data_IF_480072466367
#
_entry.id   IF_480072466367
#
_cell.length_a   1.000
_cell.length_b   1.000
_cell.length_c   1.000
_cell.angle_alpha   90.00
_cell.angle_beta   90.00
_cell.angle_gamma   90.00
#
_symmetry.space_group_name_H-M   'P 1'
#
loop_
_entity.id
_entity.type
_entity.pdbx_description
1 polymer ?
#
# COMPACT_ATOMS: atom_id res chain seq x y z
N UNK A 1 28.55 11.74 -17.31
CA UNK A 1 27.04 11.50 -17.45
C UNK A 1 27.03 10.17 -17.44
N UNK A 2 27.62 9.10 -17.80
CA UNK A 2 27.25 7.64 -17.67
C UNK A 2 27.54 7.03 -16.05
N UNK A 3 28.11 7.22 -14.91
CA UNK A 3 28.07 6.93 -13.81
C UNK A 3 26.80 7.03 -12.68
N UNK A 4 26.23 8.20 -13.50
CA UNK A 4 24.86 8.11 -11.94
C UNK A 4 23.78 7.49 -13.06
N UNK A 5 23.79 7.38 -14.11
CA UNK A 5 22.73 5.93 -14.47
C UNK A 5 23.00 4.54 -14.13
N UNK A 6 24.26 3.79 -14.19
CA UNK A 6 24.82 3.24 -12.99
C UNK A 6 24.16 3.10 -11.71
N UNK A 7 24.62 4.22 -11.57
CA UNK A 7 24.03 4.30 -9.54
C UNK A 7 22.89 3.54 -9.11
N UNK A 8 21.63 4.97 -9.91
CA UNK A 8 20.33 4.34 -9.41
C UNK A 8 19.59 3.31 -9.61
N UNK A 9 20.26 2.59 -10.58
CA UNK A 9 19.97 1.45 -10.98
C UNK A 9 20.52 -0.10 -10.69
N UNK A 10 21.44 0.47 -9.98
CA UNK A 10 22.38 -0.37 -8.97
C UNK A 10 21.40 -0.55 -7.56
N UNK A 11 21.23 1.09 -7.19
CA UNK A 11 20.68 1.59 -5.83
C UNK A 11 19.20 0.45 -5.84
N UNK A 12 18.40 0.52 -7.43
CA UNK A 12 16.91 -0.02 -7.32
C UNK A 12 17.38 -1.33 -7.16
N UNK A 13 18.18 -2.18 -7.90
CA UNK A 13 18.31 -3.60 -7.81
C UNK A 13 18.87 -3.87 -6.44
N UNK A 14 19.79 -3.26 -5.71
CA UNK A 14 19.65 -3.62 -4.24
C UNK A 14 18.49 -3.06 -3.61
N UNK A 15 18.03 -2.38 -3.41
CA UNK A 15 16.88 -2.71 -3.21
C UNK A 15 15.73 -3.44 -3.26
N UNK A 16 15.94 -4.20 -4.63
CA UNK A 16 15.01 -5.12 -4.99
C UNK A 16 15.42 -5.98 -3.99
N UNK A 17 16.76 -6.84 -4.00
CA UNK A 17 16.94 -7.59 -3.26
C UNK A 17 17.32 -7.88 -2.25
N UNK A 18 17.51 -6.51 -1.09
CA UNK A 18 17.57 -6.35 -0.17
C UNK A 18 15.95 -6.28 1.16
N UNK A 19 14.96 -5.68 0.29
CA UNK A 19 13.68 -5.25 0.62
C UNK A 19 12.72 -5.70 0.32
N UNK A 20 12.27 -7.24 0.16
CA UNK A 20 11.28 -8.10 -0.28
C UNK A 20 10.32 -7.81 -0.06
N UNK A 21 9.39 -6.95 -1.07
CA UNK A 21 7.85 -7.02 -1.03
C UNK A 21 7.10 -7.89 -1.49
N UNK A 22 6.19 -8.32 -0.54
CA UNK A 22 4.99 -9.19 -1.09
C UNK A 22 3.59 -8.17 -1.06
N UNK A 23 3.15 -7.98 -2.75
CA UNK A 23 1.73 -7.17 -2.36
C UNK A 23 0.60 -8.00 -2.80
N UNK A 24 -0.08 -8.18 -1.60
CA UNK A 24 -1.54 -8.19 -2.21
C UNK A 24 -2.50 -7.47 -2.56
N UNK A 25 -3.09 -8.14 -3.53
CA UNK A 25 -4.02 -6.77 -4.50
C UNK A 25 -5.54 -7.27 -3.93
N UNK A 26 -6.45 -6.07 -3.26
CA UNK A 26 -7.99 -7.04 -3.30
C UNK A 26 -8.78 -6.70 -4.33
N UNK A 27 -9.17 -7.66 -5.06
CA UNK A 27 -10.30 -7.10 -5.78
C UNK A 27 -11.41 -8.57 -6.16
N UNK A 28 -12.57 -8.29 -6.64
CA UNK A 28 -13.53 -9.33 -7.04
C UNK A 28 -13.63 -9.81 -8.85
N UNK A 29 -14.32 -10.83 -8.78
CA UNK A 29 -14.64 -11.60 -10.20
C UNK A 29 -14.46 -10.37 -10.79
N UNK A 30 -15.89 -9.25 -10.78
CA UNK A 30 -16.56 -8.60 -11.77
C UNK A 30 -15.08 -7.69 -11.90
N UNK A 31 -14.63 -7.63 -11.17
CA UNK A 31 -12.94 -6.29 -11.40
C UNK A 31 -11.79 -7.06 -12.08
N UNK A 32 -11.61 -8.44 -12.60
CA UNK A 32 -10.60 -8.54 -13.13
C UNK A 32 -10.46 -8.39 -13.97
N UNK A 33 -11.13 -8.57 -15.05
CA UNK A 33 -11.01 -7.73 -16.48
C UNK A 33 -10.82 -6.51 -16.32
N UNK A 34 -11.61 -5.58 -15.40
CA UNK A 34 -11.39 -4.21 -15.65
C UNK A 34 -10.41 -3.41 -15.30
N UNK A 35 -9.90 -3.95 -13.89
CA UNK A 35 -9.46 -3.02 -13.15
C UNK A 35 -8.22 -4.10 -12.64
N UNK A 36 -7.66 -5.19 -11.96
CA UNK A 36 -6.96 -6.49 -11.78
C UNK A 36 -5.69 -6.04 -12.96
N UNK A 37 -6.21 -6.62 -14.01
CA UNK A 37 -5.32 -6.84 -15.16
C UNK A 37 -4.16 -5.22 -15.86
N UNK A 38 -5.06 -4.15 -15.22
CA UNK A 38 -4.19 -3.20 -14.99
C UNK A 38 -2.64 -3.15 -13.90
N UNK A 39 -3.32 -3.10 -12.99
CA UNK A 39 -2.60 -4.01 -11.36
C UNK A 39 -1.55 -4.55 -12.22
N UNK A 40 -2.02 -5.55 -12.64
CA UNK A 40 -0.84 -6.95 -13.16
C UNK A 40 -0.14 -6.21 -14.30
N UNK A 41 -0.51 -5.71 -15.27
CA UNK A 41 0.26 -4.98 -16.45
C UNK A 41 1.12 -3.80 -16.02
N UNK A 42 0.91 -3.08 -14.97
CA UNK A 42 1.90 -2.23 -14.75
C UNK A 42 2.33 -2.41 -13.26
N UNK A 43 2.44 -1.72 -12.23
CA UNK A 43 3.02 -1.78 -10.93
C UNK A 43 3.12 -3.38 -10.11
N UNK A 44 2.69 -4.11 -10.24
CA UNK A 44 2.79 -4.96 -9.20
C UNK A 44 3.43 -5.91 -9.80
N UNK A 45 4.38 -5.55 -10.86
CA UNK A 45 4.94 -6.72 -11.61
C UNK A 45 6.73 -6.64 -11.05
N UNK A 46 6.54 -4.74 -10.39
CA UNK A 46 7.85 -4.44 -9.30
C UNK A 46 7.87 -5.43 -8.25
N UNK A 47 6.57 -5.90 -7.39
CA UNK A 47 6.85 -6.69 -6.10
C UNK A 47 7.97 -8.29 -6.81
N UNK A 48 8.31 -8.54 -5.42
CA UNK A 48 8.58 -9.63 -5.71
C UNK A 48 8.07 -10.75 -5.28
N UNK A 49 6.31 -10.54 -4.85
CA UNK A 49 5.42 -11.57 -5.12
C UNK A 49 4.23 -10.93 -5.05
N UNK A 50 3.54 -11.15 -6.56
CA UNK A 50 2.06 -10.71 -6.58
C UNK A 50 1.26 -11.44 -6.35
N UNK A 51 0.04 -11.29 -5.64
CA UNK A 51 -1.41 -11.82 -5.68
C UNK A 51 -2.29 -11.19 -5.58
N UNK A 52 -3.11 -11.75 -6.30
CA UNK A 52 -4.55 -11.26 -6.30
C UNK A 52 -5.78 -11.83 -5.69
N UNK A 53 -6.57 -11.03 -4.86
CA UNK A 53 -7.15 -12.05 -3.55
C UNK A 53 -8.80 -11.74 -4.01
N UNK A 54 -9.32 -12.31 -4.41
CA UNK A 54 -10.51 -12.70 -5.17
C UNK A 54 -11.79 -13.37 -4.20
N UNK A 55 -13.15 -13.16 -4.26
CA UNK A 55 -13.94 -14.41 -3.55
C UNK A 55 -14.13 -15.69 -4.12
N UNK A 56 -13.40 -16.32 -5.58
CA UNK A 56 -13.92 -17.27 -6.36
C UNK A 56 -12.43 -16.84 -7.40
N UNK A 57 -11.67 -18.23 -7.49
CA UNK A 57 -10.55 -18.68 -8.30
C UNK A 57 -10.95 -18.01 -9.73
N UNK A 58 -10.29 -17.97 -10.55
CA UNK A 58 -10.01 -17.69 -11.80
C UNK A 58 -9.22 -18.30 -12.90
N UNK A 59 -9.56 -18.79 -13.88
CA UNK A 59 -8.73 -19.66 -15.14
C UNK A 59 -8.23 -18.73 -16.08
N UNK A 60 -8.79 -17.97 -16.66
CA UNK A 60 -8.15 -16.56 -17.39
C UNK A 60 -7.02 -15.66 -16.79
N UNK A 61 -7.22 -15.11 -15.04
CA UNK A 61 -6.77 -14.49 -14.37
C UNK A 61 -5.85 -15.05 -12.61
N UNK A 62 -4.39 -14.45 -12.87
CA UNK A 62 -4.20 -15.50 -11.48
C UNK A 62 -4.69 -15.50 -10.51
N UNK A 63 -6.12 -15.30 -9.88
CA UNK A 63 -6.63 -14.77 -8.91
C UNK A 63 -6.96 -16.30 -7.72
N UNK A 64 -6.21 -15.90 -6.56
CA UNK A 64 -6.62 -16.34 -5.20
C UNK A 64 -8.22 -16.07 -4.75
N UNK A 65 -8.84 -17.29 -5.03
CA UNK A 65 -10.23 -17.36 -4.46
C UNK A 65 -9.93 -17.36 -2.83
N UNK A 66 -10.84 -16.78 -2.20
CA UNK A 66 -10.87 -16.73 -1.12
C UNK A 66 -12.17 -17.13 -0.35
N UNK A 67 -12.53 -17.92 0.63
CA UNK A 67 -13.92 -18.29 0.56
C UNK A 67 -14.63 -17.19 1.39
N UNK A 68 -15.21 -16.50 0.95
CA UNK A 68 -16.09 -15.84 1.41
C UNK A 68 -16.55 -14.23 0.48
N UNK A 69 -18.17 -13.76 1.34
CA UNK A 69 -18.62 -13.15 0.03
C UNK A 69 -18.29 -11.47 -0.41
N UNK A 70 -19.32 -11.02 -1.19
CA UNK A 70 -18.46 -9.74 -2.02
C UNK A 70 -19.37 -9.13 -1.50
N UNK A 71 -18.58 -7.34 -1.80
CA UNK A 71 -19.09 -6.12 -1.15
C UNK A 71 -18.60 -6.03 0.25
N UNK A 72 -19.15 -4.34 0.52
CA UNK A 72 -18.29 -3.65 1.17
C UNK A 72 -18.32 -4.35 3.03
N UNK A 73 -19.58 -4.62 2.82
CA UNK A 73 -19.48 -5.76 4.49
C UNK A 73 -18.46 -6.72 4.31
N UNK A 74 -17.89 -7.22 3.54
CA UNK A 74 -16.87 -8.72 3.63
C UNK A 74 -15.50 -8.02 3.38
N UNK A 75 -15.40 -7.10 3.05
CA UNK A 75 -14.04 -6.66 3.15
C UNK A 75 -12.64 -6.92 3.85
N UNK A 76 -13.61 -6.86 5.34
CA UNK A 76 -12.49 -7.18 6.39
C UNK A 76 -12.34 -8.97 6.54
N UNK A 77 -13.46 -9.62 6.04
CA UNK A 77 -13.23 -10.90 6.07
C UNK A 77 -12.41 -11.27 5.19
N UNK A 78 -12.27 -10.76 3.77
CA UNK A 78 -11.82 -10.72 2.55
C UNK A 78 -9.49 -10.21 3.30
N UNK A 79 -9.88 -9.45 3.93
CA UNK A 79 -8.11 -8.91 4.27
C UNK A 79 -8.05 -10.21 5.62
N UNK A 80 -8.67 -10.35 6.38
CA UNK A 80 -8.51 -11.66 7.62
C UNK A 80 -8.03 -12.85 6.22
N UNK A 81 -8.74 -13.53 5.54
CA UNK A 81 -8.66 -14.45 4.86
C UNK A 81 -7.05 -14.42 4.08
N UNK A 82 -6.83 -13.06 3.74
CA UNK A 82 -5.58 -12.62 2.72
C UNK A 82 -4.63 -13.30 3.20
N UNK A 83 -4.35 -12.07 4.75
CA UNK A 83 -3.22 -12.24 5.52
C UNK A 83 -3.18 -13.79 6.30
N UNK A 84 -4.62 -14.95 6.18
CA UNK A 84 -4.10 -16.07 6.69
C UNK A 84 -3.38 -17.35 5.27
N UNK A 85 -3.99 -16.25 4.61
CA UNK A 85 -3.58 -17.30 2.99
C UNK A 85 -1.84 -16.79 3.13
N UNK A 86 -1.44 -15.44 2.76
CA UNK A 86 -0.10 -15.47 2.66
C UNK A 86 0.72 -15.51 3.64
N UNK A 87 0.31 -15.90 4.90
CA UNK A 87 1.33 -16.73 5.99
C UNK A 87 1.33 -17.62 6.45
N UNK A 88 0.13 -18.42 5.50
CA UNK A 88 0.65 -19.58 5.75
C UNK A 88 1.07 -20.48 4.07
N UNK A 89 1.17 -19.85 3.51
CA UNK A 89 2.05 -20.10 2.01
C UNK A 89 3.19 -19.15 0.92
N UNK A 90 3.36 -18.00 2.11
CA UNK A 90 4.19 -16.68 1.34
C UNK A 90 4.96 -16.06 2.38
N UNK A 91 4.51 -16.60 3.92
CA UNK A 91 5.79 -15.63 4.65
C UNK A 91 6.75 -15.83 4.57
N UNK A 92 7.84 -16.34 3.82
CA UNK A 92 8.60 -17.09 3.92
C UNK A 92 9.47 -16.43 3.15
N UNK A 93 8.86 -16.04 1.42
CA UNK A 93 9.17 -15.41 0.28
C UNK A 93 9.12 -13.56 0.29
N UNK A 94 9.14 -13.37 1.40
CA UNK A 94 8.82 -11.44 1.54
C UNK A 94 9.26 -11.38 2.86
N UNK A 95 9.50 -9.86 3.14
CA UNK A 95 9.53 -9.47 4.27
C UNK A 95 8.61 -8.30 4.76
N UNK A 96 7.93 -7.94 3.90
CA UNK A 96 7.05 -6.95 3.98
C UNK A 96 5.96 -7.08 3.22
N UNK A 97 4.48 -6.87 3.62
CA UNK A 97 3.58 -7.57 2.76
C UNK A 97 2.42 -6.52 2.88
N UNK A 98 2.33 -5.86 1.53
CA UNK A 98 1.39 -4.93 1.09
C UNK A 98 0.61 -5.58 0.69
N UNK A 99 -0.86 -4.39 1.40
CA UNK A 99 -2.30 -4.41 0.65
C UNK A 99 -2.55 -3.32 0.03
N UNK A 100 -2.80 -3.56 -0.91
CA UNK A 100 -3.62 -2.73 -2.02
C UNK A 100 -4.63 -2.74 -2.78
N UNK A 101 -5.72 -1.66 -3.12
CA UNK A 101 -6.74 -2.20 -3.67
C UNK A 101 -6.82 -2.15 -5.39
N UNK A 102 -7.84 -2.75 -6.04
CA UNK A 102 -7.46 -2.93 -7.61
C UNK A 102 -7.47 -1.69 -8.43
N UNK A 103 -7.97 -0.09 -7.74
CA UNK A 103 -7.67 0.78 -8.19
C UNK A 103 -6.74 1.32 -7.18
N UNK A 104 -5.63 0.91 -6.56
CA UNK A 104 -4.70 1.68 -5.80
C UNK A 104 -3.19 1.81 -7.22
N UNK A 105 -2.91 2.62 -7.37
CA UNK A 105 -0.75 2.81 -7.73
C UNK A 105 0.08 2.93 -6.60
N UNK A 106 0.87 1.86 -7.10
CA UNK A 106 2.08 2.18 -6.58
C UNK A 106 3.12 2.22 -6.72
N UNK A 107 4.09 2.97 -6.36
CA UNK A 107 5.66 3.29 -6.94
C UNK A 107 6.48 2.68 -5.91
N UNK A 108 6.68 1.02 -6.36
CA UNK A 108 7.21 -0.18 -5.77
C UNK A 108 8.60 0.18 -5.04
N UNK A 109 9.46 0.97 -5.92
CA UNK A 109 10.54 1.00 -5.75
C UNK A 109 10.75 2.57 -4.44
N UNK A 110 9.82 3.55 -4.60
CA UNK A 110 9.76 4.08 -3.54
C UNK A 110 9.36 3.82 -1.75
N UNK A 111 8.62 2.63 -2.12
CA UNK A 111 8.17 1.94 -0.69
C UNK A 111 9.48 0.90 -0.22
N UNK A 112 10.34 0.36 -1.27
CA UNK A 112 11.55 -0.25 -0.74
C UNK A 112 12.39 0.55 0.04
N UNK A 113 12.49 1.89 -0.67
CA UNK A 113 13.50 3.37 0.01
C UNK A 113 12.80 3.44 1.47
N UNK A 114 11.63 3.81 1.38
CA UNK A 114 11.39 4.31 3.08
C UNK A 114 11.08 2.80 3.89
N UNK A 115 11.03 1.51 3.35
CA UNK A 115 11.24 0.19 4.27
C UNK A 115 12.70 -0.14 4.51
N UNK A 116 13.32 0.18 3.60
CA UNK A 116 15.30 -0.08 3.93
C UNK A 116 15.73 0.46 5.07
N UNK A 117 14.87 1.53 6.24
CA UNK A 117 15.48 1.76 7.19
C UNK A 117 15.00 1.02 8.22
N UNK A 118 13.97 0.18 8.29
CA UNK A 118 13.42 -0.72 9.07
C UNK A 118 13.56 -1.93 8.84
N UNK A 119 13.45 -2.93 10.58
CA UNK A 119 13.87 -4.25 10.25
C UNK A 119 12.50 -4.46 10.36
N UNK A 120 11.91 -5.36 9.49
CA UNK A 120 11.17 -6.38 9.14
C UNK A 120 10.85 -7.01 10.53
N UNK A 121 11.69 -7.29 11.68
CA UNK A 121 11.32 -8.42 12.51
C UNK A 121 10.26 -7.76 13.56
N UNK A 122 10.11 -5.91 13.49
CA UNK A 122 9.69 -4.96 14.44
C UNK A 122 8.17 -5.10 13.91
N UNK A 123 7.46 -5.05 15.30
CA UNK A 123 6.27 -5.25 15.36
C UNK A 123 5.49 -3.56 14.56
N UNK A 124 5.94 -3.21 13.33
CA UNK A 124 5.38 -2.35 12.71
C UNK A 124 4.92 -2.23 11.65
N UNK A 125 3.77 -1.23 10.78
CA UNK A 125 3.19 -1.26 9.58
C UNK A 125 2.92 0.79 9.43
N UNK A 126 2.92 0.54 8.14
CA UNK A 126 3.24 1.82 7.18
C UNK A 126 1.76 2.32 6.15
N UNK A 127 1.35 3.36 6.11
CA UNK A 127 0.68 3.55 5.06
C UNK A 127 -0.26 4.95 5.42
N UNK A 128 -0.83 5.62 4.90
CA UNK A 128 -1.62 7.21 5.11
C UNK A 128 -2.59 6.94 6.39
N UNK A 129 -1.89 8.01 7.53
CA UNK A 129 -2.31 7.21 8.92
C UNK A 129 -3.70 8.18 8.98
N UNK A 130 -4.49 7.69 9.17
CA UNK A 130 -5.79 8.11 9.87
C UNK A 130 -6.11 8.17 11.27
N UNK A 131 -6.92 9.10 11.85
CA UNK A 131 -7.06 9.52 13.46
C UNK A 131 -8.17 9.27 14.23
N UNK A 132 -9.62 8.87 13.57
CA UNK A 132 -10.58 8.33 14.06
C UNK A 132 -10.32 7.20 14.59
N UNK A 133 -11.28 6.85 15.44
CA UNK A 133 -11.70 5.23 15.86
C UNK A 133 -10.43 4.62 16.62
N UNK A 134 -9.23 5.03 16.37
CA UNK A 134 -8.22 3.81 16.95
C UNK A 134 -6.98 4.69 17.74
N UNK A 135 -6.60 4.83 18.73
CA UNK A 135 -5.95 5.42 19.85
C UNK A 135 -4.65 5.86 18.70
N UNK A 136 -4.01 5.37 18.16
CA UNK A 136 -2.90 5.43 17.44
C UNK A 136 -3.31 5.87 16.05
N UNK A 137 -4.18 5.61 15.83
CA UNK A 137 -4.74 5.68 14.27
C UNK A 137 -4.58 4.69 13.72
N UNK A 138 -5.08 4.51 12.43
CA UNK A 138 -5.16 3.46 11.60
C UNK A 138 -4.58 3.86 9.98
N UNK A 139 -4.28 2.68 9.18
CA UNK A 139 -3.70 3.10 7.68
C UNK A 139 -4.53 3.39 6.65
N UNK A 140 -5.14 4.18 5.98
CA UNK A 140 -6.18 3.84 5.14
C UNK A 140 -6.54 2.70 4.23
N UNK A 141 -7.11 2.38 3.79
CA UNK A 141 -7.28 0.77 3.21
C UNK A 141 -7.23 1.17 1.67
N UNK A 142 -7.66 2.04 1.25
CA UNK A 142 -7.67 2.71 -0.11
C UNK A 142 -6.24 3.24 -0.68
N UNK A 143 -5.46 3.50 0.24
CA UNK A 143 -4.27 4.22 0.46
C UNK A 143 -3.28 3.09 -0.06
N UNK A 144 -3.80 1.82 0.89
CA UNK A 144 -2.42 0.81 0.77
C UNK A 144 -2.18 0.89 1.47
N UNK A 145 -1.76 -0.09 2.50
CA UNK A 145 -0.93 -0.22 3.85
C UNK A 145 -0.05 -1.25 3.68
N UNK A 146 1.45 -1.39 4.23
CA UNK A 146 2.69 -2.36 4.34
C UNK A 146 2.55 -2.95 5.51
N UNK A 147 2.34 -4.20 6.04
CA UNK A 147 2.82 -4.78 7.49
C UNK A 147 4.75 -5.34 7.34
N UNK A 148 5.11 -5.19 8.36
CA UNK A 148 6.24 -5.78 8.73
C UNK A 148 6.02 -7.50 8.63
N UNK A 149 6.61 -8.29 8.67
CA UNK A 149 6.79 -9.37 8.44
C UNK A 149 6.37 -10.13 10.04
N UNK A 150 6.84 -9.30 11.43
CA UNK A 150 6.63 -9.73 12.75
C UNK A 150 5.03 -8.99 12.51
N UNK A 151 4.90 -7.72 12.31
CA UNK A 151 3.10 -7.49 12.15
C UNK A 151 2.49 -8.39 11.59
N UNK A 152 2.57 -9.17 10.31
CA UNK A 152 2.07 -10.13 9.67
C UNK A 152 1.90 -11.39 10.83
N UNK A 153 2.77 -11.80 11.18
CA UNK A 153 2.44 -13.21 12.11
C UNK A 153 1.54 -12.77 13.34
N UNK A 154 2.00 -11.26 14.39
CA UNK A 154 1.06 -10.92 15.29
C UNK A 154 -0.68 -11.08 14.78
N UNK A 155 -0.70 -10.14 13.78
CA UNK A 155 -2.26 -10.31 13.26
C UNK A 155 -3.05 -11.45 13.32
N UNK A 156 -2.09 -12.43 12.62
CA UNK A 156 -2.91 -14.52 12.31
C UNK A 156 -2.93 -14.84 13.52
N UNK A 157 -1.84 -14.57 14.22
CA UNK A 157 -1.53 -15.14 15.31
C UNK A 157 -3.18 -14.89 16.03
N UNK A 158 -3.33 -13.54 16.62
CA UNK A 158 -4.44 -12.86 16.63
C UNK A 158 -5.51 -13.45 17.18
N UNK A 159 -6.13 -13.58 15.52
CA UNK A 159 -6.95 -14.42 15.35
C UNK A 159 -7.08 -16.14 15.26
N UNK A 160 -5.82 -16.40 15.46
CA UNK A 160 -6.03 -17.89 15.69
C UNK A 160 -5.93 -17.74 17.62
N UNK A 161 -5.76 -17.15 18.22
CA UNK A 161 -5.62 -17.01 19.48
C UNK A 161 -7.43 -16.58 19.98
N UNK A 162 -8.01 -16.41 18.91
CA UNK A 162 -9.19 -15.12 19.82
C UNK A 162 -8.91 -14.38 20.25
N UNK A 163 -7.91 -13.49 20.06
CA UNK A 163 -7.80 -11.63 20.35
C UNK A 163 -8.25 -10.99 19.37
N UNK A 164 -8.42 -11.14 18.06
CA UNK A 164 -8.68 -10.47 17.25
C UNK A 164 -9.90 -11.26 16.60
N UNK A 165 -10.91 -11.13 16.41
CA UNK A 165 -12.51 -11.08 15.61
C UNK A 165 -12.92 -10.29 14.63
N UNK A 166 -13.43 -10.33 13.61
CA UNK A 166 -14.17 -9.48 12.79
C UNK A 166 -15.25 -8.35 13.37
N UNK A 167 -14.69 -7.86 13.91
CA UNK A 167 -14.98 -6.04 15.08
C UNK A 167 -16.06 -5.22 14.04
N UNK A 168 -15.51 -4.66 12.71
CA UNK A 168 -16.45 -3.75 12.00
C UNK A 168 -16.30 -4.39 10.73
N UNK A 169 -17.46 -3.35 9.84
CA UNK A 169 -17.49 -3.63 8.69
C UNK A 169 -16.15 -2.82 7.78
N UNK A 170 -15.59 -1.51 8.25
CA UNK A 170 -15.22 -0.82 8.08
C UNK A 170 -13.69 -1.42 8.07
N UNK A 171 -13.21 -2.18 6.94
CA UNK A 171 -12.10 -2.63 7.02
C UNK A 171 -10.80 -2.81 7.58
N UNK A 172 -10.16 -1.08 7.48
CA UNK A 172 -9.03 -0.37 8.05
C UNK A 172 -9.26 -0.06 9.15
N UNK A 173 -9.80 0.66 9.78
CA UNK A 173 -10.67 0.59 11.05
C UNK A 173 -10.23 -0.57 12.11
N UNK A 174 -10.81 -1.82 11.41
CA UNK A 174 -10.94 -3.03 12.47
C UNK A 174 -9.74 -3.84 12.21
N UNK A 175 -8.74 -3.99 11.11
CA UNK A 175 -7.56 -3.96 11.23
C UNK A 175 -6.34 -3.51 11.81
N UNK A 176 -6.77 -1.90 12.18
CA UNK A 176 -5.78 -1.07 12.81
C UNK A 176 -6.31 -0.98 14.45
N UNK A 177 -7.93 -1.78 15.11
CA UNK A 177 -8.17 -2.07 15.78
C UNK A 177 -7.09 -3.44 16.57
N UNK A 178 -7.48 -4.35 15.79
CA UNK A 178 -6.33 -5.78 16.07
C UNK A 178 -4.98 -5.13 15.67
N UNK A 179 -4.50 -4.61 14.98
CA UNK A 179 -2.60 -4.12 14.93
C UNK A 179 -2.49 -3.67 16.24
N UNK A 180 -3.35 -2.45 16.79
CA UNK A 180 -2.87 -1.82 18.12
C UNK A 180 -2.87 -2.70 19.27
N UNK A 181 -4.12 -3.77 19.51
CA UNK A 181 -4.47 -4.44 20.72
C UNK A 181 -3.22 -5.79 20.54
N UNK A 182 -2.47 -5.79 19.68
CA UNK A 182 -1.05 -6.97 19.51
C UNK A 182 -0.04 -6.14 19.44
N UNK A 183 -0.05 -4.82 19.85
CA UNK A 183 1.13 -4.00 19.91
C UNK A 183 1.71 -3.54 18.56
N UNK A 184 1.43 -4.11 17.60
CA UNK A 184 1.87 -3.14 16.14
C UNK A 184 1.67 -1.74 16.20
N UNK A 185 2.81 -1.20 16.29
CA UNK A 185 2.86 0.48 16.13
C UNK A 185 2.70 0.80 14.77
N UNK A 186 1.58 1.33 14.52
CA UNK A 186 1.31 2.51 13.43
C UNK A 186 2.97 3.85 13.04
N UNK A 187 3.37 2.89 11.97
CA UNK A 187 4.75 4.08 11.92
C UNK A 187 4.41 5.53 11.09
N UNK A 188 5.47 6.05 11.00
CA UNK A 188 5.26 7.47 10.32
C UNK A 188 6.06 7.54 9.09
N UNK A 189 5.33 7.21 7.81
CA UNK A 189 5.59 7.02 6.70
C UNK A 189 6.32 8.17 5.94
N UNK A 190 6.06 9.53 6.12
CA UNK A 190 6.03 10.70 5.31
C UNK A 190 7.60 11.09 5.38
N UNK A 191 7.69 11.79 4.28
CA UNK A 191 9.21 11.94 4.17
C UNK A 191 9.98 12.91 4.95
N UNK A 192 11.41 12.72 5.16
CA UNK A 192 12.17 14.04 6.17
C UNK A 192 12.02 15.39 6.14
N UNK A 193 10.79 15.86 5.39
CA UNK A 193 10.41 17.06 5.33
C UNK A 193 8.69 17.44 6.06
N UNK A 194 8.26 16.16 6.33
CA UNK A 194 6.95 15.69 6.39
C UNK A 194 5.88 15.25 5.76
N UNK A 195 5.77 15.63 4.13
CA UNK A 195 5.35 15.20 3.79
C UNK A 195 4.74 13.97 3.50
N UNK A 196 3.32 14.00 3.16
CA UNK A 196 2.68 12.35 2.74
C UNK A 196 3.33 11.58 1.76
N UNK A 197 3.49 10.31 1.72
CA UNK A 197 3.72 9.49 0.79
C UNK A 197 3.16 8.35 0.08
N UNK A 198 2.20 8.08 1.18
CA UNK A 198 0.49 7.28 0.62
C UNK A 198 -0.46 8.38 0.61
N UNK A 199 -1.40 8.08 -0.02
CA UNK A 199 -2.19 8.93 -0.95
C UNK A 199 -3.85 8.23 -1.12
N UNK A 200 -4.80 9.21 -0.21
CA UNK A 200 -6.08 8.45 -0.34
C UNK A 200 -6.73 8.74 -1.80
N UNK A 201 -6.33 9.01 -2.70
CA UNK A 201 -6.93 10.34 -3.53
C UNK A 201 -6.27 10.20 -4.94
N UNK A 202 -6.41 10.61 -6.23
CA UNK A 202 -5.51 10.55 -6.94
C UNK A 202 -4.86 11.73 -7.16
N UNK A 203 -3.71 11.65 -7.61
CA UNK A 203 -2.54 12.46 -7.98
C UNK A 203 -3.03 14.46 -8.10
N UNK A 204 -4.32 14.29 -9.01
CA UNK A 204 -4.37 15.42 -9.40
C UNK A 204 -5.07 16.12 -8.46
N UNK A 205 -5.95 15.65 -7.41
CA UNK A 205 -6.74 16.23 -6.19
C UNK A 205 -5.94 16.57 -5.19
N UNK A 206 -4.65 16.43 -5.00
CA UNK A 206 -3.46 16.63 -4.07
C UNK A 206 -2.83 17.35 -4.84
N UNK A 207 -2.28 17.73 -6.51
CA UNK A 207 -1.56 19.00 -6.59
C UNK A 207 -2.61 19.93 -7.40
N UNK A 208 -3.95 19.93 -7.81
CA UNK A 208 -4.50 20.90 -8.15
C UNK A 208 -6.07 21.28 -7.31
N UNK A 209 -6.46 20.57 -6.48
CA UNK A 209 -7.62 20.60 -6.11
C UNK A 209 -7.13 21.28 -4.87
N UNK A 210 -8.34 22.15 -4.35
CA UNK A 210 -8.40 22.10 -3.03
C UNK A 210 -9.51 21.45 -2.43
N UNK A 211 -9.43 20.81 -1.35
CA UNK A 211 -10.46 20.11 -0.87
C UNK A 211 -10.73 21.30 0.03
N UNK A 212 -12.45 20.98 0.37
CA UNK A 212 -13.25 22.09 0.82
C UNK A 212 -13.15 22.18 2.66
N UNK A 213 -12.81 22.97 3.01
CA UNK A 213 -12.58 22.79 4.48
C UNK A 213 -13.40 22.55 5.42
N UNK A 214 -14.68 21.77 4.77
CA UNK A 214 -15.54 21.06 5.55
C UNK A 214 -15.42 19.94 4.87
N UNK A 215 -14.82 19.23 4.40
CA UNK A 215 -14.11 17.82 3.81
C UNK A 215 -13.56 17.30 4.62
N UNK A 216 -14.21 16.11 4.96
CA UNK A 216 -13.82 14.88 5.87
C UNK A 216 -12.41 14.83 6.07
N UNK A 217 -11.74 14.51 5.16
CA UNK A 217 -10.15 14.41 5.16
C UNK A 217 -9.57 15.27 6.07
N UNK A 218 -9.99 16.58 6.04
CA UNK A 218 -9.23 17.46 7.26
C UNK A 218 -9.20 17.26 8.50
N UNK A 219 -10.61 16.23 9.43
CA UNK A 219 -10.48 16.26 10.14
C UNK A 219 -9.88 14.29 10.45
N UNK A 220 -9.75 14.13 9.28
CA UNK A 220 -9.54 12.01 9.44
C UNK A 220 -7.48 12.56 9.85
N UNK A 221 -7.27 13.01 8.73
CA UNK A 221 -5.99 13.29 8.79
C UNK A 221 -5.38 13.17 10.08
N UNK A 222 -4.64 12.21 10.41
CA UNK A 222 -3.44 12.41 11.95
C UNK A 222 -2.52 13.27 11.89
N UNK A 223 -2.17 13.69 10.45
CA UNK A 223 -0.84 14.45 10.34
C UNK A 223 -1.90 15.72 9.72
N UNK A 224 -1.22 17.20 9.38
CA UNK A 224 -1.93 18.36 9.25
C UNK A 224 -1.83 18.24 7.31
N UNK A 225 -2.69 18.23 6.90
CA UNK A 225 -2.94 18.02 5.58
C UNK A 225 -2.12 19.79 4.98
N UNK A 226 -1.66 19.43 3.72
CA UNK A 226 -0.78 20.67 3.18
C UNK A 226 -1.26 19.60 1.90
N UNK A 227 -2.01 20.70 0.62
CA UNK A 227 -2.04 20.97 -0.73
C UNK A 227 -1.44 22.07 -1.66
N UNK A 228 -1.76 21.38 -3.05
CA UNK A 228 -0.77 21.92 -4.13
C UNK A 228 0.30 21.57 -3.98
N UNK A 229 1.40 22.13 -4.91
CA UNK A 229 3.17 21.73 -5.29
C UNK A 229 3.57 21.08 -4.09
N UNK A 230 3.39 21.43 -3.10
CA UNK A 230 4.02 21.18 -1.70
C UNK A 230 3.12 19.78 -1.23
N UNK A 231 2.36 18.99 -1.12
CA UNK A 231 1.30 18.43 -0.81
C UNK A 231 1.99 16.98 -0.80
N UNK A 232 3.04 16.61 -1.28
CA UNK A 232 3.27 15.06 -1.32
C UNK A 232 5.13 15.41 -1.86
N UNK A 233 5.03 13.90 -1.08
CA UNK A 233 7.02 13.82 -1.24
C UNK A 233 6.94 13.49 -2.51
N UNK A 234 8.09 13.93 -2.78
CA UNK A 234 8.78 13.31 -4.25
C UNK A 234 9.50 11.94 -3.86
N UNK A 235 9.22 11.39 -3.31
CA UNK A 235 9.28 9.87 -2.70
C UNK A 235 7.39 8.94 -2.62
N UNK A 236 7.03 10.10 -2.84
CA UNK A 236 5.16 9.29 -2.81
C UNK A 236 5.44 7.80 -3.40
N UNK A 237 4.23 6.65 -2.79
CA UNK A 237 4.50 5.95 -2.59
C UNK A 237 3.34 5.41 -3.30
N UNK A 238 1.70 5.90 -2.95
CA UNK A 238 0.67 5.28 -3.98
C UNK A 238 -0.28 6.43 -3.89
N UNK A 239 -0.81 6.02 -4.59
CA UNK A 239 -2.19 7.24 -5.24
C UNK A 239 -3.65 5.95 -5.15
N UNK A 240 -4.69 6.05 -4.64
CA UNK A 240 -6.24 6.15 -4.52
C UNK A 240 -7.06 6.30 -5.66
N UNK A 241 -8.20 5.32 -6.13
CA UNK A 241 -8.92 5.73 -7.25
C UNK A 241 -8.64 5.96 -8.45
N UNK A 242 -7.47 5.32 -9.01
CA UNK A 242 -6.39 5.38 -10.28
C UNK A 242 -7.54 4.46 -11.21
N UNK A 243 -7.64 5.21 -12.03
CA UNK A 243 -8.11 4.44 -13.22
C UNK A 243 -7.19 3.41 -14.16
N UNK A 244 -7.46 2.51 -14.90
CA UNK A 244 -6.90 1.70 -15.67
C UNK A 244 -6.11 1.87 -16.83
N UNK A 245 -6.30 3.67 -17.24
CA UNK A 245 -5.45 4.47 -17.79
C UNK A 245 -4.09 5.31 -17.45
N UNK A 246 -5.03 5.75 -16.05
CA UNK A 246 -4.03 6.67 -15.20
C UNK A 246 -3.02 5.62 -14.88
N UNK A 247 -3.16 4.40 -14.65
CA UNK A 247 -1.97 3.42 -14.00
C UNK A 247 -1.21 3.29 -15.14
N UNK A 248 -1.44 2.94 -15.92
CA UNK A 248 -0.60 3.33 -17.10
C UNK A 248 0.23 4.79 -17.54
N UNK A 249 -0.19 5.62 -17.50
CA UNK A 249 0.24 6.52 -17.59
C UNK A 249 1.60 6.68 -16.38
N UNK A 250 1.32 6.59 -15.07
CA UNK A 250 1.67 7.19 -13.85
C UNK A 250 3.09 5.54 -14.07
N UNK A 251 3.01 4.60 -14.84
CA UNK A 251 3.80 3.42 -14.94
C UNK A 251 4.66 4.03 -16.04
N UNK A 252 4.61 4.83 -17.27
CA UNK A 252 5.34 5.45 -18.11
C UNK A 252 5.87 6.51 -17.34
N UNK A 253 5.37 7.40 -16.98
CA UNK A 253 5.88 9.14 -15.60
C UNK A 253 6.99 8.35 -14.79
N UNK A 254 6.52 6.79 -14.48
CA UNK A 254 7.35 6.84 -13.19
C UNK A 254 9.16 6.03 -13.20
N UNK A 255 8.69 5.21 -14.45
CA UNK A 255 9.42 4.11 -14.93
C UNK A 255 10.16 4.46 -16.35
N UNK A 256 9.82 4.84 -16.88
CA UNK A 256 10.39 5.25 -18.58
C UNK A 256 10.45 6.43 -18.85
N UNK A 257 10.06 7.69 -18.80
CA UNK A 257 10.10 9.03 -19.21
C UNK A 257 10.87 9.78 -18.21
N UNK A 258 11.94 9.86 -19.02
CA UNK A 258 13.27 10.79 -18.06
C UNK A 258 13.80 11.39 -19.12
N UNK A 259 13.48 13.02 -18.03
CA UNK A 259 13.80 14.59 -18.57
C UNK A 259 15.01 14.15 -18.28
N UNK A 260 16.37 14.40 -19.45
CA UNK A 260 17.35 13.97 -19.42
C UNK A 260 18.22 15.50 -18.80
N UNK A 261 19.44 15.23 -17.85
CA UNK A 261 19.99 16.65 -17.17
C UNK A 261 18.77 16.84 -16.03
N UNK A 262 17.98 16.28 -15.70
CA UNK A 262 16.62 17.01 -14.24
C UNK A 262 17.70 16.16 -13.12
N UNK A 263 17.70 16.94 -12.03
CA UNK A 263 17.93 16.99 -11.22
C UNK A 263 16.77 16.91 -9.97
N UNK A 264 16.53 15.77 -9.08
CA UNK A 264 15.59 15.65 -8.16
C UNK A 264 15.41 17.06 -7.68
N UNK A 265 14.27 17.50 -6.78
CA UNK A 265 14.57 18.45 -5.54
C UNK A 265 15.04 18.58 -4.47
N UNK A 266 14.37 17.31 -4.04
CA UNK A 266 14.52 16.42 -3.10
C UNK A 266 15.56 15.29 -3.10
N UNK A 267 16.55 15.26 -2.18
CA UNK A 267 17.85 14.69 -1.90
C UNK A 267 17.41 13.98 -0.26
N UNK A 268 17.22 12.91 0.27
CA UNK A 268 17.01 12.27 1.72
C UNK A 268 18.20 11.92 1.71
#
# INVERSE_FOLDING_TARGET
AGQHEGDDARVSRELYERVRVLCWVMTSPRNLATKARHVQATWARHCNVALFMSSEPDEGFPAVGLPVGEGRQQLYWKTIRAFQYVHRHHLGQADWFLKADDDTFVVVANLRWLLATHSPELPIYFGKRFKPFVKQGYMSGGAGYVLSKEALRRFVGAFAAGTCSHSSAVEDVALGQCLEKVGVEAGDSRDSWGRETFHPFPPESHLTDSFSRGFWYWSYSYYPVVEGPQCCSDLSVSFHYMSGEQMHLLEFLTHRLRPYGYRPRYRP
#
